data_IF_401679197964
#
_entry.id   IF_401679197964
#
_cell.length_a   1.000
_cell.length_b   1.000
_cell.length_c   1.000
_cell.angle_alpha   90.00
_cell.angle_beta   90.00
_cell.angle_gamma   90.00
#
_symmetry.space_group_name_H-M   'P 1'
#
loop_
_entity.id
_entity.type
_entity.pdbx_description
1 polymer ?
#
# COMPACT_ATOMS: atom_id res chain seq x y z
N UNK A 1 2.31 20.27 -5.67
CA UNK A 1 1.06 19.98 -7.26
C UNK A 1 1.21 20.61 -8.49
N UNK A 2 0.84 19.70 -9.46
CA UNK A 2 0.98 20.46 -10.96
C UNK A 2 -0.46 19.88 -11.40
N UNK A 3 -0.76 20.63 -11.88
CA UNK A 3 -2.14 21.32 -12.31
C UNK A 3 -1.97 21.06 -13.92
N UNK A 4 -2.22 19.68 -14.90
CA UNK A 4 -2.28 19.79 -16.52
C UNK A 4 -3.04 19.96 -17.14
N UNK A 5 -3.46 21.04 -17.90
CA UNK A 5 -4.73 21.06 -18.93
C UNK A 5 -3.92 20.34 -20.59
N UNK A 6 -5.49 19.09 -20.79
CA UNK A 6 -4.84 18.48 -22.09
C UNK A 6 -5.42 19.31 -23.37
N UNK A 7 -5.57 18.99 -24.74
CA UNK A 7 -5.48 19.60 -25.63
C UNK A 7 -7.22 19.66 -25.86
N UNK A 8 -8.36 18.30 -25.23
CA UNK A 8 -9.60 18.66 -25.29
C UNK A 8 -10.41 19.40 -24.10
N UNK A 9 -9.49 19.94 -23.05
CA UNK A 9 -9.96 20.96 -22.34
C UNK A 9 -9.78 20.25 -20.65
N UNK A 10 -9.59 18.58 -20.61
CA UNK A 10 -9.58 18.33 -19.74
C UNK A 10 -8.32 18.40 -18.99
N UNK A 11 -8.53 18.03 -17.31
CA UNK A 11 -7.50 18.37 -16.89
C UNK A 11 -6.74 16.98 -15.88
N UNK A 12 -5.79 17.32 -15.55
CA UNK A 12 -4.94 16.05 -14.80
C UNK A 12 -4.29 17.04 -13.71
N UNK A 13 -4.54 16.14 -12.73
CA UNK A 13 -3.67 16.72 -10.90
C UNK A 13 -2.71 15.58 -10.81
N UNK A 14 -1.31 16.41 -10.70
CA UNK A 14 -0.34 15.29 -10.26
C UNK A 14 0.19 15.79 -8.94
N UNK A 15 0.33 14.97 -7.86
CA UNK A 15 0.80 15.12 -6.77
C UNK A 15 2.47 14.63 -6.21
N UNK A 16 3.16 15.11 -5.27
CA UNK A 16 4.18 14.98 -4.96
C UNK A 16 3.88 14.98 -3.57
N UNK A 17 4.44 13.91 -2.41
CA UNK A 17 3.85 14.55 -0.93
C UNK A 17 5.12 13.38 -0.84
N UNK A 18 5.98 14.07 0.40
CA UNK A 18 6.69 13.59 1.21
C UNK A 18 5.68 12.15 1.98
N UNK A 19 6.31 11.02 2.23
CA UNK A 19 5.51 10.14 2.94
C UNK A 19 5.70 10.03 4.53
N UNK A 20 6.63 10.44 5.19
CA UNK A 20 6.62 10.58 6.04
C UNK A 20 5.87 11.57 7.21
N UNK A 21 4.90 12.56 6.15
CA UNK A 21 4.06 13.93 6.90
C UNK A 21 2.81 13.20 6.49
N UNK A 22 2.43 12.03 5.39
CA UNK A 22 1.22 11.54 5.46
C UNK A 22 1.13 10.18 4.56
N UNK A 23 0.36 9.48 4.91
CA UNK A 23 -0.12 8.38 4.31
C UNK A 23 -1.18 7.91 3.64
N UNK A 24 -1.70 7.39 2.66
CA UNK A 24 -2.39 7.25 1.11
C UNK A 24 -4.00 7.86 2.14
N UNK A 25 -4.74 7.30 2.87
CA UNK A 25 -5.64 8.49 3.69
C UNK A 25 -5.69 9.40 3.62
N UNK A 26 -4.54 9.95 4.93
CA UNK A 26 -4.68 11.01 4.69
C UNK A 26 -4.12 12.31 4.04
N UNK A 27 -3.69 11.79 2.25
CA UNK A 27 -3.50 12.26 1.41
C UNK A 27 -4.72 12.63 0.53
N UNK A 28 -5.58 11.36 0.63
CA UNK A 28 -6.69 11.75 -0.02
C UNK A 28 -7.75 12.27 0.88
N UNK A 29 -7.78 12.69 1.85
CA UNK A 29 -8.11 13.52 3.06
C UNK A 29 -8.33 15.05 2.37
N UNK A 30 -6.68 14.97 2.34
CA UNK A 30 -6.16 17.07 2.00
C UNK A 30 -6.76 17.17 0.55
N UNK A 31 -6.63 15.90 -0.32
CA UNK A 31 -7.35 16.32 -1.98
C UNK A 31 -8.67 16.64 -1.51
N UNK A 32 -9.69 16.13 -0.45
CA UNK A 32 -10.95 16.16 -0.95
C UNK A 32 -10.99 17.80 -0.26
N UNK A 33 -10.90 17.72 1.21
CA UNK A 33 -10.32 19.35 1.58
C UNK A 33 -10.34 20.31 0.41
N UNK A 34 -9.44 20.48 -0.50
CA UNK A 34 -8.74 21.36 -1.42
C UNK A 34 -10.16 21.23 -2.33
N UNK A 35 -10.61 20.14 -2.67
CA UNK A 35 -11.76 19.91 -3.79
C UNK A 35 -12.84 20.75 -3.00
N UNK A 36 -13.21 20.71 -2.09
CA UNK A 36 -14.43 21.28 -1.17
C UNK A 36 -14.32 22.58 -0.68
N UNK A 37 -12.94 23.06 -0.50
CA UNK A 37 -12.68 24.59 -0.18
C UNK A 37 -12.55 25.56 -1.53
N UNK A 38 -12.39 24.84 -2.89
CA UNK A 38 -12.25 25.00 -4.17
C UNK A 38 -14.10 25.10 -4.80
N UNK A 39 -14.87 24.33 -4.28
CA UNK A 39 -15.99 24.67 -4.70
C UNK A 39 -16.97 25.61 -3.63
N UNK A 40 -16.20 25.75 -2.45
CA UNK A 40 -16.69 27.54 -1.85
C UNK A 40 -17.37 27.02 -0.48
N UNK A 41 -16.98 25.90 -0.09
CA UNK A 41 -17.08 25.45 1.34
C UNK A 41 -16.27 25.78 2.66
N UNK A 42 -17.12 26.11 3.33
CA UNK A 42 -16.24 27.30 4.61
C UNK A 42 -15.51 26.42 5.11
N UNK A 43 -15.58 25.18 5.35
CA UNK A 43 -14.59 24.19 6.02
C UNK A 43 -14.45 22.78 5.37
N UNK A 44 -13.21 22.37 5.20
CA UNK A 44 -13.47 20.63 5.12
C UNK A 44 -14.40 20.06 5.76
N UNK A 45 -14.81 18.83 5.44
CA UNK A 45 -15.48 18.05 5.93
C UNK A 45 -15.01 17.20 7.30
N UNK A 46 -13.82 16.73 6.71
CA UNK A 46 -12.65 16.23 7.80
C UNK A 46 -11.39 17.56 8.28
N UNK A 47 -11.99 17.68 9.96
CA UNK A 47 -10.97 18.70 9.96
C UNK A 47 -9.82 18.17 10.14
N UNK A 48 -8.31 18.96 10.15
CA UNK A 48 -7.05 18.00 9.91
C UNK A 48 -6.82 18.39 11.89
N UNK A 49 -6.39 17.30 12.17
CA UNK A 49 -5.93 17.04 13.70
C UNK A 49 -4.54 16.99 14.06
N UNK A 50 -4.37 18.01 14.50
CA UNK A 50 -2.29 18.26 14.52
C UNK A 50 -1.89 17.83 15.73
N UNK A 51 -2.62 17.27 16.59
CA UNK A 51 -2.23 16.60 17.63
C UNK A 51 -1.43 15.04 18.07
N UNK A 52 -0.49 15.10 16.53
CA UNK A 52 0.23 14.11 16.56
C UNK A 52 1.03 13.18 17.98
N UNK A 53 1.22 14.32 18.87
CA UNK A 53 1.38 14.03 20.41
C UNK A 53 0.69 12.99 21.13
N UNK A 54 -0.81 12.65 20.19
CA UNK A 54 -1.44 11.66 20.50
C UNK A 54 -0.88 10.00 20.39
N UNK A 55 0.12 9.97 19.66
CA UNK A 55 0.72 8.73 19.26
C UNK A 55 1.17 7.99 19.76
N UNK A 56 1.85 8.46 21.33
CA UNK A 56 2.36 7.64 21.86
C UNK A 56 2.69 6.71 22.61
N UNK A 57 4.11 5.91 23.20
CA UNK A 57 4.12 4.47 23.35
C UNK A 57 3.26 4.76 25.09
N UNK A 58 2.42 3.31 25.07
CA UNK A 58 1.95 3.10 26.90
C UNK A 58 3.15 3.68 28.23
N UNK A 59 2.44 4.25 29.10
CA UNK A 59 3.09 4.77 30.36
C UNK A 59 2.61 3.68 30.80
N UNK A 60 3.56 2.73 31.64
CA UNK A 60 4.95 1.98 31.14
C UNK A 60 4.91 1.76 30.26
N UNK A 61 5.82 1.49 29.43
CA UNK A 61 6.05 0.66 28.10
C UNK A 61 5.32 -0.74 27.69
N UNK A 62 4.38 -1.05 27.45
CA UNK A 62 3.82 -2.71 27.82
C UNK A 62 4.33 -3.50 26.12
N UNK A 63 5.79 -4.19 26.08
CA UNK A 63 6.23 -4.93 24.98
C UNK A 63 5.46 -6.46 25.28
N UNK A 64 4.19 -6.30 23.99
CA UNK A 64 3.61 -8.16 24.28
C UNK A 64 4.29 -8.96 23.30
N UNK A 65 4.94 -8.31 22.38
CA UNK A 65 6.17 -9.49 21.68
C UNK A 65 7.38 -8.98 21.26
N UNK A 66 8.50 -9.90 20.85
CA UNK A 66 9.45 -9.48 20.91
C UNK A 66 9.68 -8.78 19.85
N UNK A 67 11.04 -8.46 19.64
CA UNK A 67 11.51 -7.27 18.38
C UNK A 67 10.47 -7.63 17.24
N UNK A 68 9.83 -6.80 17.02
CA UNK A 68 9.18 -7.07 15.45
C UNK A 68 9.90 -7.30 14.13
N UNK A 69 9.57 -8.46 13.81
CA UNK A 69 10.45 -9.25 12.92
C UNK A 69 11.28 -7.84 11.71
N UNK A 70 10.26 -7.24 11.27
CA UNK A 70 10.65 -6.14 10.05
C UNK A 70 11.58 -5.08 11.13
N UNK A 71 12.19 -4.91 12.29
CA UNK A 71 12.97 -4.39 12.70
C UNK A 71 14.19 -5.23 13.27
N UNK A 72 14.19 -6.74 13.32
CA UNK A 72 15.09 -7.49 14.08
C UNK A 72 15.92 -7.66 12.70
N UNK A 73 17.16 -7.82 13.45
CA UNK A 73 18.62 -7.33 12.18
C UNK A 73 19.16 -8.63 12.16
N UNK A 74 18.41 -10.11 12.61
CA UNK A 74 18.44 -11.01 12.11
C UNK A 74 17.72 -11.77 11.40
N UNK A 75 16.44 -10.99 11.83
CA UNK A 75 15.41 -11.92 11.13
C UNK A 75 15.66 -11.79 9.56
N UNK A 76 15.47 -13.03 9.16
CA UNK A 76 15.06 -13.07 7.42
C UNK A 76 14.13 -11.99 6.70
N UNK A 77 13.11 -11.68 7.26
CA UNK A 77 12.26 -10.85 8.01
C UNK A 77 12.46 -9.27 7.27
N UNK A 78 13.82 -8.86 7.72
CA UNK A 78 13.86 -7.34 6.97
C UNK A 78 13.40 -6.97 5.84
N UNK A 79 11.93 -6.09 5.82
CA UNK A 79 11.65 -6.04 4.45
C UNK A 79 11.67 -4.51 4.18
N UNK A 80 12.40 -3.61 5.04
CA UNK A 80 11.73 -2.14 5.11
C UNK A 80 13.18 -1.00 5.41
N UNK A 81 14.23 -1.21 6.03
CA UNK A 81 15.15 -0.49 6.03
C UNK A 81 16.89 -0.88 4.93
N UNK A 82 16.41 -0.63 3.74
CA UNK A 82 18.05 -0.30 3.43
C UNK A 82 19.40 -1.03 3.65
N UNK A 83 19.16 -1.95 4.14
CA UNK A 83 20.47 -3.12 3.73
C UNK A 83 20.16 -4.29 3.09
N UNK A 84 21.25 -4.08 2.55
CA UNK A 84 21.36 -5.05 1.12
C UNK A 84 21.22 -6.38 0.75
N UNK A 85 21.09 -7.44 2.20
CA UNK A 85 21.59 -8.98 2.51
C UNK A 85 20.48 -9.80 1.83
N UNK A 86 19.32 -9.43 1.74
CA UNK A 86 18.51 -9.99 0.37
C UNK A 86 18.90 -9.95 -1.28
N UNK A 87 20.33 -10.25 -1.60
CA UNK A 87 20.77 -10.05 -3.07
C UNK A 87 19.67 -10.83 -4.40
N UNK A 88 19.10 -12.09 -3.43
CA UNK A 88 18.52 -12.99 -4.29
C UNK A 88 17.19 -12.83 -4.42
N UNK A 89 16.51 -11.21 -4.05
CA UNK A 89 15.34 -11.62 -4.40
C UNK A 89 15.32 -10.44 -5.90
N UNK A 90 14.63 -11.48 -6.83
CA UNK A 90 14.86 -11.45 -8.12
C UNK A 90 13.80 -9.86 -8.09
N UNK A 91 12.99 -9.14 -7.38
CA UNK A 91 12.30 -7.85 -7.43
C UNK A 91 13.08 -6.72 -7.23
N UNK A 92 13.55 -7.14 -5.83
CA UNK A 92 14.70 -6.05 -4.81
C UNK A 92 15.79 -5.98 -6.07
N UNK A 93 16.18 -6.52 -6.52
CA UNK A 93 17.81 -6.78 -7.75
C UNK A 93 17.58 -5.89 -8.80
N UNK A 94 16.05 -6.15 -9.51
CA UNK A 94 16.04 -5.70 -10.74
C UNK A 94 16.13 -4.20 -10.41
N UNK A 95 16.82 -3.50 -11.71
CA UNK A 95 17.14 -1.63 -11.61
C UNK A 95 15.76 -1.49 -12.46
N UNK A 96 15.60 -0.15 -11.55
CA UNK A 96 13.98 0.55 -11.65
C UNK A 96 13.86 0.94 -13.13
N UNK A 97 14.96 0.93 -13.98
CA UNK A 97 14.94 1.48 -15.38
C UNK A 97 14.41 0.15 -16.19
N UNK A 98 14.68 -0.63 -15.55
CA UNK A 98 13.94 -2.16 -16.56
C UNK A 98 12.89 -2.68 -16.22
N UNK A 99 12.28 -2.19 -15.30
CA UNK A 99 10.99 -2.21 -14.94
C UNK A 99 9.87 -1.42 -15.48
N UNK A 100 8.76 -1.94 -16.03
CA UNK A 100 7.47 -1.70 -17.18
C UNK A 100 6.72 -1.56 -15.87
N UNK A 101 5.85 -0.10 -15.78
CA UNK A 101 4.98 0.24 -15.47
C UNK A 101 3.82 -0.60 -16.81
N UNK A 102 3.15 -1.48 -16.50
CA UNK A 102 1.35 -1.94 -17.18
C UNK A 102 0.37 -1.77 -15.95
N UNK A 103 -0.49 -1.54 -16.31
CA UNK A 103 -2.22 -1.78 -15.77
C UNK A 103 -3.09 -2.89 -16.33
N UNK A 104 -3.36 -3.55 -14.97
CA UNK A 104 -4.08 -4.97 -14.97
C UNK A 104 -5.70 -3.98 -14.34
N UNK A 105 -6.57 -4.54 -15.39
CA UNK A 105 -7.72 -4.44 -14.90
C UNK A 105 -8.44 -5.51 -14.54
N UNK A 106 -8.79 -5.27 -13.25
CA UNK A 106 -10.24 -6.48 -12.79
C UNK A 106 -11.40 -5.92 -12.58
N UNK A 107 -12.43 -6.55 -13.12
CA UNK A 107 -13.70 -6.03 -12.98
C UNK A 107 -14.45 -6.97 -12.14
N UNK A 108 -15.93 -6.79 -12.24
CA UNK A 108 -16.92 -7.58 -12.05
C UNK A 108 -16.77 -9.40 -12.47
N UNK A 109 -16.79 -9.31 -13.73
CA UNK A 109 -16.35 -10.93 -14.48
C UNK A 109 -15.16 -11.55 -14.31
N UNK A 110 -13.96 -10.77 -14.35
CA UNK A 110 -13.09 -11.30 -13.73
C UNK A 110 -13.05 -11.44 -11.85
N UNK A 111 -13.40 -10.71 -11.22
CA UNK A 111 -13.67 -11.16 -9.69
C UNK A 111 -14.39 -12.41 -9.78
N UNK A 112 -15.59 -12.54 -10.49
CA UNK A 112 -16.58 -13.55 -10.33
C UNK A 112 -15.67 -14.82 -10.84
N UNK A 113 -15.09 -14.99 -11.58
CA UNK A 113 -14.56 -15.71 -12.39
C UNK A 113 -13.30 -16.59 -11.55
N UNK A 114 -12.47 -15.45 -10.67
CA UNK A 114 -11.66 -16.07 -9.64
C UNK A 114 -12.32 -16.92 -8.80
N UNK A 115 -12.91 -15.92 -7.97
CA UNK A 115 -14.22 -17.07 -7.05
C UNK A 115 -14.66 -18.27 -7.52
N UNK A 116 -14.54 -18.54 -8.41
CA UNK A 116 -15.26 -20.09 -8.67
C UNK A 116 -13.90 -20.63 -8.38
N UNK A 117 -12.77 -20.37 -8.35
CA UNK A 117 -11.71 -21.25 -8.63
C UNK A 117 -11.53 -21.90 -6.71
N UNK A 118 -12.08 -21.13 -5.48
CA UNK A 118 -12.53 -20.98 -4.06
C UNK A 118 -13.18 -21.75 -3.71
N UNK A 119 -12.53 -22.66 -2.69
CA UNK A 119 -13.64 -23.38 -1.99
C UNK A 119 -14.82 -22.74 -1.19
N UNK A 120 -15.52 -23.32 -1.14
CA UNK A 120 -16.97 -22.12 -0.67
C UNK A 120 -17.08 -21.82 1.20
N UNK A 121 -16.05 -22.64 1.69
CA UNK A 121 -15.87 -22.87 3.16
C UNK A 121 -15.54 -21.64 4.11
N UNK A 122 -15.12 -20.68 3.39
CA UNK A 122 -14.67 -19.38 3.77
C UNK A 122 -14.85 -18.24 3.14
N UNK A 123 -15.75 -16.68 3.49
CA UNK A 123 -15.98 -15.85 2.99
C UNK A 123 -14.84 -15.24 2.57
N UNK A 124 -14.21 -14.63 2.03
CA UNK A 124 -13.19 -13.16 1.08
C UNK A 124 -13.83 -11.82 1.14
N UNK A 125 -13.20 -10.98 0.91
CA UNK A 125 -12.77 -9.98 0.52
C UNK A 125 -12.44 -10.07 -1.14
N UNK A 126 -13.09 -9.15 -1.90
CA UNK A 126 -12.75 -9.02 -3.19
C UNK A 126 -10.81 -8.36 -3.00
N UNK A 127 -10.23 -7.26 -2.16
CA UNK A 127 -8.92 -6.94 -2.01
C UNK A 127 -8.35 -8.31 -1.46
N UNK A 128 -8.52 -9.48 -0.74
CA UNK A 128 -8.09 -10.45 -0.52
C UNK A 128 -7.83 -11.11 -1.15
N UNK A 129 -9.09 -11.61 -1.83
CA UNK A 129 -8.89 -12.61 -3.37
C UNK A 129 -7.60 -12.26 -4.64
N UNK A 130 -7.66 -10.61 -4.82
CA UNK A 130 -6.91 -10.25 -5.80
C UNK A 130 -5.69 -9.58 -5.05
N UNK A 131 -5.22 -9.68 -3.87
CA UNK A 131 -4.01 -9.72 -3.50
C UNK A 131 -3.75 -11.32 -3.53
N UNK A 132 -4.13 -12.37 -3.02
CA UNK A 132 -3.29 -13.64 -2.86
C UNK A 132 -3.68 -13.76 -4.59
N UNK A 133 -4.18 -13.75 -5.32
CA UNK A 133 -4.30 -14.05 -6.64
C UNK A 133 -2.74 -13.51 -7.49
N UNK A 134 -2.43 -12.01 -7.75
CA UNK A 134 -1.81 -11.23 -7.87
C UNK A 134 -0.01 -11.85 -7.01
N UNK A 135 -0.37 -11.90 -5.84
CA UNK A 135 0.74 -12.73 -4.95
C UNK A 135 1.56 -13.72 -5.64
N UNK A 136 0.42 -14.57 -5.88
CA UNK A 136 0.99 -15.95 -6.84
C UNK A 136 1.15 -15.86 -7.68
N UNK A 137 0.64 -15.02 -8.47
CA UNK A 137 1.20 -15.08 -10.15
C UNK A 137 2.83 -14.32 -10.26
N UNK A 138 2.66 -13.28 -9.28
CA UNK A 138 4.09 -12.71 -9.51
C UNK A 138 4.73 -13.72 -8.90
N UNK A 139 4.97 -14.52 -7.16
CA UNK A 139 5.69 -15.38 -7.39
C UNK A 139 5.90 -16.41 -8.47
N UNK A 140 5.02 -16.70 -9.15
CA UNK A 140 5.41 -17.50 -10.05
C UNK A 140 5.86 -17.32 -11.32
N UNK A 141 5.39 -15.81 -11.52
CA UNK A 141 6.72 -15.26 -12.79
C UNK A 141 7.79 -14.91 -12.83
N UNK A 142 8.51 -14.53 -11.54
CA UNK A 142 9.54 -14.41 -11.16
C UNK A 142 10.62 -15.41 -10.62
N UNK A 143 9.64 -17.11 -10.74
CA UNK A 143 11.01 -17.99 -10.17
C UNK A 143 11.72 -18.03 -9.29
N UNK A 144 10.98 -17.87 -8.48
CA UNK A 144 11.90 -18.10 -7.41
C UNK A 144 12.03 -19.24 -7.02
N UNK A 145 12.99 -19.45 -5.82
CA UNK A 145 13.50 -21.04 -5.74
C UNK A 145 12.41 -21.85 -5.21
N UNK A 146 11.88 -22.96 -5.19
CA UNK A 146 11.05 -23.99 -4.62
C UNK A 146 10.93 -23.58 -2.95
N UNK A 147 12.60 -23.42 -2.45
CA UNK A 147 12.49 -23.14 -0.71
C UNK A 147 12.53 -21.43 -0.52
N UNK A 148 12.67 -20.74 -1.40
CA UNK A 148 12.96 -19.15 -1.59
C UNK A 148 11.40 -18.73 -0.06
N UNK A 149 11.33 -18.54 0.33
CA UNK A 149 10.64 -17.72 1.07
C UNK A 149 9.66 -16.53 0.57
N UNK A 150 9.05 -16.40 -0.10
CA UNK A 150 8.24 -14.90 -0.56
C UNK A 150 7.33 -14.68 0.21
N UNK A 151 7.43 -13.13 0.31
CA UNK A 151 6.65 -12.15 1.77
C UNK A 151 5.73 -11.90 0.20
N UNK A 152 4.48 -11.18 1.46
CA UNK A 152 3.71 -10.21 1.57
C UNK A 152 3.68 -8.70 2.31
N UNK A 153 3.33 -7.87 1.93
CA UNK A 153 4.03 -6.99 2.92
C UNK A 153 2.53 -5.99 2.80
N UNK A 154 1.32 -5.74 3.51
CA UNK A 154 0.00 -5.06 3.59
C UNK A 154 0.06 -3.85 4.63
N UNK A 155 -0.22 -2.55 4.39
CA UNK A 155 -0.52 -1.65 4.91
C UNK A 155 -1.69 -1.60 5.50
N UNK A 156 -1.53 -1.30 6.66
CA UNK A 156 -3.00 -1.77 7.84
C UNK A 156 -3.33 -0.09 8.03
N UNK A 157 -4.74 0.44 8.01
CA UNK A 157 -5.16 1.09 8.86
C UNK A 157 -5.14 1.07 10.11
N UNK A 158 -4.62 1.89 10.69
CA UNK A 158 -5.01 1.75 12.24
C UNK A 158 -5.74 2.79 12.84
N UNK A 159 -6.65 3.67 12.13
CA UNK A 159 -7.55 4.65 12.56
C UNK A 159 -8.69 4.02 12.59
N UNK A 160 -9.19 2.76 12.25
CA UNK A 160 -10.11 1.59 12.23
C UNK A 160 -11.41 2.77 11.93
N UNK A 161 -12.07 2.88 10.51
CA UNK A 161 -12.68 3.49 10.22
C UNK A 161 -14.46 2.42 9.99
#
# INVERSE_FOLDING_TARGET
>A
MQVTRLKDGAFVLGFQVCHVIGDAAGVTQFIRAIAELARGEAHPSVSPVWERGIFKARDPPRVRHDVYPAYDPTSPSRTVLGDHDDVDDPMLSTPTEELVGQYLRFGRKEVVALRRHLDTAQPCTTFELLTAFLWKCRTAALGYRPWQRVRLVLRVDVRGN
#
